data_IF_533679786175
#
_entry.id   IF_533679786175
#
_cell.length_a   1.000
_cell.length_b   1.000
_cell.length_c   1.000
_cell.angle_alpha   90.00
_cell.angle_beta   90.00
_cell.angle_gamma   90.00
#
_symmetry.space_group_name_H-M   'P 1'
#
loop_
_entity.id
_entity.type
_entity.pdbx_description
1 polymer ?
#
# COMPACT_ATOMS: atom_id res chain seq x y z
N UNK A 1 10.34 16.95 -14.53
CA UNK A 1 9.73 15.55 -15.03
C UNK A 1 10.70 14.77 -13.72
N UNK A 2 12.20 14.45 -13.18
CA UNK A 2 12.59 14.01 -12.75
C UNK A 2 12.08 13.75 -11.19
N UNK A 3 11.44 15.33 -10.70
CA UNK A 3 11.31 15.14 -9.42
C UNK A 3 10.17 14.46 -9.26
N UNK A 4 8.85 14.55 -10.06
CA UNK A 4 7.68 13.84 -9.76
C UNK A 4 8.08 12.36 -9.90
N UNK A 5 8.98 12.18 -11.03
CA UNK A 5 8.83 10.93 -11.01
C UNK A 5 9.64 10.20 -9.91
N UNK A 6 10.74 10.46 -8.84
CA UNK A 6 11.34 10.03 -7.62
C UNK A 6 9.85 10.05 -6.74
N UNK A 7 8.87 11.00 -6.79
CA UNK A 7 7.73 11.48 -5.83
C UNK A 7 7.08 9.81 -6.20
N UNK A 8 6.50 9.80 -7.59
CA UNK A 8 5.88 8.76 -8.22
C UNK A 8 6.46 7.50 -7.73
N UNK A 9 7.71 7.05 -7.44
CA UNK A 9 8.39 5.92 -7.32
C UNK A 9 8.92 5.85 -5.56
N UNK A 10 8.79 7.15 -5.04
CA UNK A 10 8.07 6.56 -3.30
C UNK A 10 7.17 6.40 -2.66
N UNK A 11 5.69 6.90 -3.29
CA UNK A 11 4.37 6.62 -3.38
C UNK A 11 4.35 5.25 -3.82
N UNK A 12 4.88 4.44 -4.52
CA UNK A 12 5.10 3.03 -5.10
C UNK A 12 5.06 2.06 -3.65
N UNK A 13 6.75 2.84 -3.84
CA UNK A 13 7.22 1.73 -2.42
C UNK A 13 6.69 1.54 -1.26
N UNK A 14 5.80 2.96 -0.84
CA UNK A 14 5.38 3.23 0.20
C UNK A 14 4.05 2.22 0.46
N UNK A 15 3.20 2.09 -0.72
CA UNK A 15 2.35 1.28 -1.24
C UNK A 15 2.52 -0.10 -1.13
N UNK A 16 3.72 -0.36 -1.58
CA UNK A 16 3.89 -1.87 -1.22
C UNK A 16 4.88 -2.16 -0.18
N UNK A 17 5.36 -1.60 0.71
CA UNK A 17 6.04 -1.94 2.06
C UNK A 17 4.61 -2.17 2.68
N UNK A 18 3.48 -1.08 3.18
CA UNK A 18 2.64 -0.84 4.05
C UNK A 18 1.84 -2.65 3.79
N UNK A 19 1.13 -2.76 1.91
CA UNK A 19 0.57 -3.87 1.85
C UNK A 19 1.22 -5.08 2.14
N UNK A 20 2.80 -4.71 2.47
CA UNK A 20 3.48 -6.08 2.95
C UNK A 20 3.36 -6.33 4.80
N UNK A 21 3.61 -5.08 4.87
CA UNK A 21 3.32 -4.76 6.55
C UNK A 21 1.85 -5.67 6.59
N UNK A 22 0.92 -4.94 5.95
CA UNK A 22 -0.63 -5.69 6.11
C UNK A 22 -0.49 -7.33 5.99
N UNK A 23 -0.17 -7.65 4.83
CA UNK A 23 0.26 -9.70 5.03
C UNK A 23 0.67 -9.86 6.13
N UNK A 24 2.11 -9.60 6.86
CA UNK A 24 2.55 -9.81 7.62
C UNK A 24 1.24 -10.50 8.99
N UNK A 25 0.72 -8.76 9.25
CA UNK A 25 -0.44 -9.01 10.51
C UNK A 25 -1.42 -9.75 9.94
N UNK A 26 -1.92 -9.70 8.34
CA UNK A 26 -3.28 -10.72 8.00
C UNK A 26 -2.66 -12.18 8.67
N UNK A 27 -1.39 -12.71 8.03
CA UNK A 27 -1.17 -14.41 8.27
C UNK A 27 -0.64 -14.36 9.39
N UNK A 28 0.34 -13.63 10.40
CA UNK A 28 0.21 -13.94 11.52
C UNK A 28 -0.50 -14.08 12.83
N UNK A 29 -0.92 -15.21 13.11
CA UNK A 29 -1.97 -15.36 14.40
C UNK A 29 -1.60 -14.66 15.62
N UNK A 30 -2.79 -14.82 16.46
CA UNK A 30 -2.67 -14.65 17.71
C UNK A 30 -1.39 -14.82 18.30
N UNK A 31 -0.17 -14.10 19.43
CA UNK A 31 0.77 -14.83 20.06
C UNK A 31 0.20 -15.38 21.18
N UNK A 32 -1.18 -15.52 21.62
CA UNK A 32 -1.34 -16.26 22.83
C UNK A 32 -2.05 -17.34 22.31
N UNK A 33 -2.59 -17.75 20.85
CA UNK A 33 -2.72 -19.37 20.45
C UNK A 33 -1.95 -20.34 21.04
N UNK A 34 -2.52 -21.12 21.59
CA UNK A 34 -2.51 -22.25 21.79
C UNK A 34 -1.78 -22.13 23.62
N UNK A 35 -1.46 -21.26 24.17
CA UNK A 35 -1.20 -21.35 25.99
C UNK A 35 -1.77 -21.67 26.56
N UNK A 36 -2.14 -22.75 26.36
CA UNK A 36 -2.92 -23.66 27.51
C UNK A 36 -2.83 -23.87 29.18
N UNK A 37 -3.40 -24.50 29.58
CA UNK A 37 -2.65 -24.73 31.38
C UNK A 37 -1.65 -25.89 31.32
N UNK A 38 -1.71 -26.51 30.17
CA UNK A 38 -0.58 -27.62 29.81
C UNK A 38 1.01 -26.78 29.33
N UNK A 39 0.65 -25.70 29.01
CA UNK A 39 2.23 -24.93 28.27
C UNK A 39 2.46 -23.94 29.82
N UNK A 40 1.02 -23.17 30.27
CA UNK A 40 1.42 -22.23 31.30
C UNK A 40 1.44 -22.25 33.03
N UNK A 41 1.05 -23.74 33.34
CA UNK A 41 1.09 -24.62 34.68
C UNK A 41 -0.02 -23.81 35.52
N UNK A 42 -0.25 -22.52 35.15
CA UNK A 42 -1.58 -22.01 35.86
C UNK A 42 -2.71 -21.14 35.30
N UNK A 43 -3.88 -21.55 36.00
CA UNK A 43 -5.63 -20.71 35.09
C UNK A 43 -5.46 -19.76 35.37
N UNK A 44 -4.76 -18.76 36.20
CA UNK A 44 -4.85 -17.11 36.32
C UNK A 44 -3.79 -16.87 34.90
N UNK A 45 -2.62 -17.53 34.59
CA UNK A 45 -1.84 -16.64 33.42
C UNK A 45 -2.84 -17.22 32.47
N UNK A 46 -3.57 -18.59 32.00
CA UNK A 46 -4.27 -18.88 30.67
C UNK A 46 -5.05 -17.36 30.48
N UNK A 47 -5.97 -17.17 32.04
CA UNK A 47 -7.16 -15.85 31.72
C UNK A 47 -6.31 -14.89 31.26
N UNK A 48 -5.35 -14.26 31.85
CA UNK A 48 -4.45 -13.17 31.25
C UNK A 48 -4.13 -13.36 29.75
N UNK A 49 -3.24 -14.19 29.63
CA UNK A 49 -3.30 -14.77 28.02
C UNK A 49 -4.14 -14.68 27.08
N UNK A 50 -5.65 -15.10 28.02
CA UNK A 50 -6.81 -15.00 26.59
C UNK A 50 -7.16 -13.30 26.79
N UNK A 51 -7.11 -12.87 27.47
CA UNK A 51 -7.50 -11.21 27.56
C UNK A 51 -6.52 -10.68 26.52
N UNK A 52 -5.48 -10.93 26.63
CA UNK A 52 -4.43 -10.31 25.96
C UNK A 52 -4.95 -10.43 24.34
N UNK A 53 -4.88 -12.34 24.22
CA UNK A 53 -5.29 -12.52 22.67
C UNK A 53 -6.25 -11.52 22.46
N UNK A 54 -7.86 -11.86 22.81
CA UNK A 54 -8.71 -10.79 22.49
C UNK A 54 -8.45 -9.50 22.10
N UNK A 55 -7.61 -9.00 22.85
CA UNK A 55 -7.39 -7.03 22.77
C UNK A 55 -6.19 -7.37 21.54
N UNK A 56 -5.66 -8.35 21.41
CA UNK A 56 -4.68 -8.13 20.52
C UNK A 56 -5.18 -8.19 19.04
N UNK A 57 -6.20 -9.13 18.94
CA UNK A 57 -7.15 -9.73 17.83
C UNK A 57 -8.05 -8.24 17.20
N UNK A 58 -8.78 -7.75 17.94
CA UNK A 58 -9.63 -6.04 17.82
C UNK A 58 -8.48 -5.16 17.13
N UNK A 59 -7.50 -5.27 18.18
CA UNK A 59 -6.35 -4.36 17.59
C UNK A 59 -5.81 -4.20 16.37
N UNK A 60 -5.46 -5.81 15.73
CA UNK A 60 -4.54 -6.39 14.90
C UNK A 60 -5.44 -5.99 13.80
N UNK A 61 -6.72 -6.40 13.65
CA UNK A 61 -7.66 -6.21 12.87
C UNK A 61 -7.78 -4.97 12.12
N UNK A 62 -7.91 -4.01 13.28
CA UNK A 62 -8.16 -2.43 13.03
C UNK A 62 -6.96 -1.97 12.36
N UNK A 63 -5.81 -2.07 12.84
CA UNK A 63 -4.54 -1.82 12.32
C UNK A 63 -4.27 -2.30 10.82
N UNK A 64 -5.15 -3.66 10.79
CA UNK A 64 -4.53 -4.18 9.45
C UNK A 64 -5.60 -3.65 8.10
N UNK A 65 -6.73 -3.21 8.95
CA UNK A 65 -8.00 -2.68 8.10
C UNK A 65 -7.55 -0.77 7.65
N UNK A 66 -6.70 -0.76 8.42
CA UNK A 66 -6.09 1.21 8.22
C UNK A 66 -4.79 0.92 7.48
N UNK A 67 -4.02 -0.14 7.56
CA UNK A 67 -2.77 -0.50 6.42
C UNK A 67 -3.56 -0.66 5.32
N UNK A 68 -4.58 -1.30 4.76
CA UNK A 68 -5.39 -1.78 3.38
C UNK A 68 -5.92 -0.57 2.99
N UNK A 69 -6.25 0.71 3.94
CA UNK A 69 -7.05 1.38 3.42
C UNK A 69 -5.91 2.39 2.85
N UNK A 70 -5.07 2.78 3.63
CA UNK A 70 -3.66 3.92 3.24
C UNK A 70 -3.15 3.21 2.24
N UNK A 71 -2.42 1.65 2.16
CA UNK A 71 -1.73 1.40 0.78
C UNK A 71 -2.60 1.45 -0.76
N UNK A 72 -4.06 1.46 -0.27
CA UNK A 72 -5.05 1.72 -1.81
C UNK A 72 -5.21 2.86 -2.18
N UNK A 73 -4.97 3.67 -1.37
CA UNK A 73 -4.99 5.08 -1.09
C UNK A 73 -3.60 5.83 -2.20
N UNK A 74 -2.89 5.71 -1.71
CA UNK A 74 -1.02 5.28 -2.51
C UNK A 74 -0.41 4.89 -3.31
N UNK A 75 -1.36 3.69 -3.75
CA UNK A 75 -2.01 3.02 -5.25
C UNK A 75 -2.55 3.47 -5.96
N UNK A 76 -3.85 4.66 -6.00
CA UNK A 76 -4.69 5.20 -6.70
C UNK A 76 -3.48 6.38 -6.82
N UNK A 77 -3.30 6.88 -6.17
CA UNK A 77 -2.69 8.36 -5.93
C UNK A 77 -1.10 7.89 -7.08
N UNK A 78 -0.48 7.29 -6.82
CA UNK A 78 0.37 6.95 -7.96
C UNK A 78 0.04 6.59 -9.51
N UNK A 79 -1.30 5.64 -9.39
CA UNK A 79 -1.92 5.92 -10.54
C UNK A 79 -2.38 7.05 -11.29
N UNK A 80 -2.52 7.64 -10.42
CA UNK A 80 -3.48 8.54 -11.18
C UNK A 80 -2.38 9.83 -12.02
N UNK A 81 -1.15 9.82 -11.04
CA UNK A 81 -0.22 10.86 -11.84
C UNK A 81 0.35 9.90 -12.58
N UNK A 82 0.63 8.81 -13.19
CA UNK A 82 1.19 8.19 -14.18
C UNK A 82 -0.11 8.24 -15.00
N UNK A 83 -0.89 8.70 -15.07
CA UNK A 83 -2.13 8.33 -16.15
C UNK A 83 -2.11 10.03 -16.56
N UNK A 84 -1.81 11.14 -15.92
CA UNK A 84 -1.99 12.29 -16.34
C UNK A 84 -0.54 12.56 -17.07
N UNK A 85 0.47 11.56 -16.42
CA UNK A 85 1.49 11.90 -17.48
C UNK A 85 1.72 11.32 -18.70
N UNK A 86 1.02 10.26 -18.64
CA UNK A 86 1.20 9.94 -19.82
C UNK A 86 0.07 10.48 -21.19
N UNK A 87 -1.07 11.13 -20.66
CA UNK A 87 -1.80 12.01 -21.11
C UNK A 87 -1.22 14.00 -21.87
N UNK A 88 -0.42 13.94 -20.91
CA UNK A 88 0.41 15.22 -21.09
C UNK A 88 1.59 14.70 -22.24
N UNK A 89 2.52 13.79 -22.20
CA UNK A 89 3.23 13.16 -22.74
C UNK A 89 2.91 12.84 -24.02
N UNK A 90 1.56 12.24 -24.39
CA UNK A 90 0.44 12.35 -25.52
C UNK A 90 -0.01 13.07 -26.55
N UNK A 91 -0.45 14.47 -25.79
CA UNK A 91 -0.69 15.69 -26.14
C UNK A 91 0.56 16.53 -26.90
N UNK A 92 1.79 16.82 -26.25
CA UNK A 92 2.98 16.82 -26.42
C UNK A 92 3.29 16.26 -27.64
N UNK A 93 3.40 14.93 -28.13
CA UNK A 93 4.07 14.07 -29.00
C UNK A 93 2.53 14.60 -30.12
N UNK A 94 1.26 14.56 -29.67
CA UNK A 94 0.77 15.02 -31.04
C UNK A 94 0.43 16.26 -31.72
N UNK A 95 0.86 17.78 -30.73
CA UNK A 95 1.31 18.97 -31.02
C UNK A 95 2.32 18.86 -31.82
N UNK A 96 4.08 18.12 -31.31
CA UNK A 96 4.88 18.08 -32.46
C UNK A 96 4.50 17.47 -33.60
N UNK A 97 3.56 16.33 -34.49
CA UNK A 97 3.14 15.76 -35.04
C UNK A 97 2.90 16.70 -36.31
N UNK A 98 2.24 17.27 -35.46
CA UNK A 98 1.37 18.77 -36.75
C UNK A 98 2.05 19.30 -36.83
N UNK A 99 3.03 20.25 -36.05
CA UNK A 99 3.87 20.97 -36.42
C UNK A 99 5.08 20.69 -37.96
N UNK A 100 5.50 19.17 -37.41
CA UNK A 100 6.53 18.77 -38.65
C UNK A 100 5.70 18.80 -39.70
N UNK A 101 4.52 18.17 -39.56
CA UNK A 101 3.93 17.90 -41.02
C UNK A 101 3.21 19.24 -41.36
N UNK A 102 3.06 20.37 -41.68
CA UNK A 102 3.03 21.81 -41.48
C UNK A 102 4.41 22.30 -42.50
N UNK A 103 5.49 22.22 -41.81
CA UNK A 103 6.73 22.15 -42.51
C UNK A 103 7.00 21.77 -44.03
N UNK A 104 6.55 20.45 -43.85
CA UNK A 104 6.89 19.51 -45.20
C UNK A 104 6.03 19.77 -46.31
N UNK A 105 5.01 20.39 -45.89
CA UNK A 105 4.26 20.93 -47.16
C UNK A 105 4.55 22.32 -47.79
N UNK A 106 5.03 23.00 -47.27
CA UNK A 106 5.60 24.38 -48.18
C UNK A 106 7.10 24.66 -49.38
N UNK A 107 7.18 23.01 -49.44
CA UNK A 107 8.50 23.30 -50.13
C UNK A 107 8.18 22.90 -51.86
#
# INVERSE_FOLDING_TARGET
MSDQTADITRIKESARSLSKIHGEFSQNANPADGLGVGTLGEQSLVDVFDDFGDNWKIHRERLTDELKKLSGILSAAAKAYEDIDHQLAEALRSTDKKDTGSKGAKK
#
